data_IF_818049397789
#
_entry.id   IF_818049397789
#
_cell.length_a   1.000
_cell.length_b   1.000
_cell.length_c   1.000
_cell.angle_alpha   90.00
_cell.angle_beta   90.00
_cell.angle_gamma   90.00
#
_symmetry.space_group_name_H-M   'P 1'
#
loop_
_entity.id
_entity.type
_entity.pdbx_description
1 polymer ?
#
# COMPACT_ATOMS: atom_id res chain seq x y z
N UNK A 1 -8.61 19.04 -15.65
CA UNK A 1 -9.50 19.22 -14.71
C UNK A 1 -9.33 18.14 -13.74
N UNK A 2 -9.19 17.08 -13.55
CA UNK A 2 -9.25 15.99 -12.13
C UNK A 2 -8.64 16.33 -11.62
N UNK A 3 -7.05 16.61 -12.21
CA UNK A 3 -5.73 16.40 -11.54
C UNK A 3 -5.51 17.36 -10.97
N UNK A 4 -6.12 18.77 -11.62
CA UNK A 4 -6.29 19.76 -10.61
C UNK A 4 -7.16 20.05 -9.30
N UNK A 5 -8.04 19.16 -9.12
CA UNK A 5 -8.79 19.45 -8.39
C UNK A 5 -8.44 18.68 -6.90
N UNK A 6 -7.63 17.73 -7.20
CA UNK A 6 -6.70 16.54 -6.33
C UNK A 6 -5.45 17.40 -5.93
N UNK A 7 -4.63 18.13 -6.66
CA UNK A 7 -3.56 18.91 -6.00
C UNK A 7 -4.29 20.57 -5.39
N UNK A 8 -5.19 20.57 -5.58
CA UNK A 8 -5.79 21.93 -4.70
C UNK A 8 -6.55 21.28 -3.06
N UNK A 9 -6.82 20.01 -3.29
CA UNK A 9 -7.57 19.70 -2.02
C UNK A 9 -6.35 19.04 -0.99
N UNK A 10 -5.09 18.69 -1.95
CA UNK A 10 -4.42 17.85 -1.13
C UNK A 10 -2.98 18.95 -0.60
N UNK A 11 -2.77 20.31 -0.98
CA UNK A 11 -2.00 21.08 -0.87
C UNK A 11 -2.18 22.23 0.43
N UNK A 12 -3.34 21.89 0.79
CA UNK A 12 -3.84 22.59 2.04
C UNK A 12 -4.09 21.70 3.48
N UNK A 13 -3.26 20.49 3.19
CA UNK A 13 -3.26 19.59 4.88
C UNK A 13 -1.97 19.20 4.99
N UNK A 14 -0.84 19.16 4.32
CA UNK A 14 -0.04 18.79 4.34
C UNK A 14 0.27 17.26 4.49
N UNK A 15 -0.69 16.22 4.49
CA UNK A 15 -0.40 14.98 4.75
C UNK A 15 -0.74 13.89 4.07
N UNK A 16 0.06 13.52 2.84
CA UNK A 16 -0.39 12.52 2.14
C UNK A 16 -0.22 11.05 2.55
N UNK A 17 -1.49 10.54 2.70
CA UNK A 17 -2.14 8.82 2.98
C UNK A 17 -1.14 8.30 1.96
N UNK A 18 -0.51 7.25 2.02
CA UNK A 18 -0.49 6.11 1.36
C UNK A 18 -1.72 5.28 1.20
N UNK A 19 -2.49 5.04 0.53
CA UNK A 19 -3.07 3.65 0.35
C UNK A 19 -4.50 3.96 -0.34
N UNK A 20 -3.89 3.38 -1.59
CA UNK A 20 -5.53 3.05 -2.86
C UNK A 20 -5.92 1.97 -2.60
N UNK A 21 -7.12 2.16 -2.31
CA UNK A 21 -7.86 1.10 -1.72
C UNK A 21 -9.32 1.15 -2.97
N UNK A 22 -9.05 0.59 -4.45
CA UNK A 22 -10.28 0.71 -4.60
C UNK A 22 -11.09 -0.46 -4.44
N UNK A 23 -12.27 0.35 -3.71
CA UNK A 23 -13.60 -0.72 -3.36
C UNK A 23 -14.61 -0.12 -3.98
N UNK A 24 -14.86 -0.53 -5.01
CA UNK A 24 -16.82 -0.42 -5.93
C UNK A 24 -17.38 -1.13 -4.17
N UNK A 25 -18.24 0.05 -4.16
CA UNK A 25 -19.02 -0.10 -3.14
C UNK A 25 -20.52 0.80 -3.06
N UNK A 26 -21.56 -0.44 -3.71
CA UNK A 26 -23.10 0.24 -3.44
C UNK A 26 -23.07 1.18 -2.68
N UNK A 27 -23.92 2.12 -3.50
CA UNK A 27 -24.82 3.61 -2.90
C UNK A 27 -26.49 2.77 -2.29
N UNK A 28 -26.19 2.82 -0.75
CA UNK A 28 -27.06 2.81 -0.28
C UNK A 28 -27.38 4.43 0.41
N UNK A 29 -28.46 4.89 0.08
CA UNK A 29 -28.62 5.94 1.15
C UNK A 29 -29.92 5.91 1.80
N UNK A 30 -29.56 6.25 3.30
CA UNK A 30 -30.45 6.20 5.05
C UNK A 30 -30.52 7.65 4.96
N UNK A 31 -31.69 8.16 5.02
CA UNK A 31 -32.47 9.22 5.70
C UNK A 31 -32.28 9.48 6.91
N UNK A 32 -31.86 10.75 7.66
CA UNK A 32 -31.99 10.56 9.06
C UNK A 32 -33.13 10.62 9.90
N UNK A 33 -33.81 9.75 10.74
CA UNK A 33 -34.90 9.88 11.46
C UNK A 33 -34.40 11.06 12.85
N UNK A 34 -35.18 11.65 12.86
CA UNK A 34 -35.23 12.37 14.04
C UNK A 34 -36.28 11.80 14.88
N UNK A 35 -35.88 11.74 16.57
CA UNK A 35 -36.95 12.08 17.11
C UNK A 35 -37.18 11.19 18.98
N UNK A 36 -36.65 11.61 19.63
CA UNK A 36 -37.58 11.85 20.80
C UNK A 36 -37.84 10.54 21.92
N UNK A 37 -37.44 10.55 22.93
CA UNK A 37 -37.50 9.78 24.45
C UNK A 37 -39.06 9.64 24.19
N UNK A 38 -39.17 8.57 25.12
CA UNK A 38 -40.44 8.28 26.35
C UNK A 38 -40.13 7.25 26.66
N UNK A 39 -40.05 7.04 28.24
CA UNK A 39 -39.97 5.92 29.31
C UNK A 39 -41.52 5.15 29.42
N UNK A 40 -41.50 4.11 29.09
CA UNK A 40 -42.80 3.60 30.32
C UNK A 40 -42.20 1.98 30.89
N UNK A 41 -42.24 2.20 32.12
CA UNK A 41 -42.59 1.13 33.17
C UNK A 41 -43.32 0.08 33.04
N UNK A 42 -43.50 -1.52 33.20
CA UNK A 42 -44.70 -1.88 33.31
C UNK A 42 -44.57 -3.84 32.82
N UNK A 43 -44.06 -4.54 34.25
CA UNK A 43 -44.29 -5.77 34.69
C UNK A 43 -45.39 -6.74 33.99
N UNK A 44 -44.69 -7.83 34.13
CA UNK A 44 -45.25 -9.35 34.72
C UNK A 44 -46.20 -9.56 34.03
N UNK A 45 -45.49 -10.91 33.65
CA UNK A 45 -46.53 -12.35 33.91
C UNK A 45 -45.84 -13.38 33.42
N UNK A 46 -45.97 -14.62 34.37
CA UNK A 46 -45.10 -15.72 33.82
C UNK A 46 -46.43 -16.97 32.60
N UNK A 47 -45.44 -17.47 32.61
CA UNK A 47 -46.21 -19.21 32.17
C UNK A 47 -45.30 -20.25 31.92
N UNK A 48 -45.23 -20.67 32.91
CA UNK A 48 -44.34 -22.53 32.35
C UNK A 48 -45.25 -23.23 31.95
N UNK A 49 -44.35 -24.10 31.64
CA UNK A 49 -44.82 -25.34 30.78
C UNK A 49 -43.58 -26.41 30.65
N UNK A 50 -43.30 -27.69 30.91
CA UNK A 50 -42.11 -28.28 31.63
C UNK A 50 -41.67 -29.09 30.77
N UNK A 51 -40.24 -29.10 31.11
CA UNK A 51 -39.80 -30.49 31.22
C UNK A 51 -39.38 -31.59 30.14
N UNK A 52 -38.53 -31.86 29.69
CA UNK A 52 -37.48 -33.03 28.79
C UNK A 52 -36.36 -32.69 29.27
N UNK A 53 -35.86 -33.37 30.00
CA UNK A 53 -34.38 -34.01 30.56
C UNK A 53 -33.55 -34.39 29.80
N UNK A 54 -32.65 -33.43 28.82
CA UNK A 54 -31.39 -34.49 28.25
C UNK A 54 -30.26 -34.10 29.52
N UNK A 55 -30.13 -35.60 29.80
CA UNK A 55 -28.62 -35.50 30.70
C UNK A 55 -27.08 -34.74 30.37
N UNK A 56 -26.63 -34.00 30.46
CA UNK A 56 -25.50 -33.23 30.55
C UNK A 56 -24.18 -34.27 30.79
N UNK A 57 -23.90 -34.61 29.31
CA UNK A 57 -22.28 -34.92 28.97
C UNK A 57 -21.75 -33.54 29.81
N UNK A 58 -21.08 -33.60 30.70
CA UNK A 58 -20.13 -32.78 31.16
C UNK A 58 -19.20 -32.40 29.90
N UNK A 59 -19.25 -31.02 29.71
CA UNK A 59 -17.69 -30.66 28.68
C UNK A 59 -16.94 -30.92 29.36
N UNK A 60 -15.75 -31.23 29.28
CA UNK A 60 -14.62 -31.42 29.23
C UNK A 60 -13.81 -30.18 29.12
N UNK A 61 -13.32 -29.25 29.41
CA UNK A 61 -12.61 -28.12 29.58
C UNK A 61 -11.32 -28.72 28.79
N UNK A 62 -10.95 -28.93 27.35
CA UNK A 62 -9.68 -29.54 26.83
C UNK A 62 -8.81 -27.93 27.26
N UNK A 63 -8.80 -27.18 28.04
CA UNK A 63 -7.28 -26.80 27.84
C UNK A 63 -6.18 -27.89 27.90
N UNK A 64 -5.70 -27.92 26.65
CA UNK A 64 -4.45 -28.38 26.53
C UNK A 64 -3.41 -27.73 26.64
N UNK A 65 -3.09 -27.94 28.47
CA UNK A 65 -1.89 -28.04 28.63
C UNK A 65 -0.65 -27.91 27.81
N UNK A 66 -0.01 -26.62 27.37
CA UNK A 66 1.00 -26.94 26.44
C UNK A 66 2.49 -27.52 27.25
N UNK A 67 2.45 -28.92 26.51
CA UNK A 67 3.39 -29.78 27.10
C UNK A 67 5.08 -28.73 26.87
N UNK A 68 5.49 -29.18 28.68
CA UNK A 68 6.56 -28.34 29.17
C UNK A 68 7.79 -28.75 27.98
N UNK A 69 8.93 -28.00 27.61
CA UNK A 69 10.06 -28.21 27.35
C UNK A 69 10.70 -29.18 27.15
N UNK A 70 10.73 -30.54 26.13
CA UNK A 70 11.38 -31.77 25.99
C UNK A 70 12.39 -31.31 26.10
N UNK A 71 12.85 -32.44 27.36
CA UNK A 71 14.66 -32.08 27.93
C UNK A 71 15.67 -33.30 26.66
N UNK A 72 16.81 -32.31 26.18
CA UNK A 72 17.50 -32.78 25.35
C UNK A 72 18.87 -32.67 25.80
N UNK A 73 19.91 -33.41 25.03
CA UNK A 73 21.33 -33.04 25.47
C UNK A 73 21.54 -33.18 23.94
N UNK A 74 23.00 -32.53 23.42
CA UNK A 74 23.52 -32.25 22.44
C UNK A 74 24.98 -32.44 22.17
N UNK A 75 25.77 -33.03 21.81
CA UNK A 75 27.24 -33.03 21.62
C UNK A 75 27.82 -32.10 20.41
N UNK A 76 27.84 -31.43 20.53
CA UNK A 76 28.89 -30.56 19.05
C UNK A 76 30.00 -31.24 18.42
N UNK A 77 30.86 -30.98 17.86
CA UNK A 77 31.68 -31.35 16.91
C UNK A 77 31.82 -30.33 15.85
N UNK A 78 33.04 -30.41 15.43
CA UNK A 78 33.56 -29.14 14.46
C UNK A 78 33.25 -29.84 13.10
N UNK A 79 32.60 -29.06 11.89
CA UNK A 79 32.29 -29.48 10.50
C UNK A 79 33.66 -30.51 10.23
N UNK A 80 33.28 -31.56 9.65
CA UNK A 80 34.07 -32.08 8.67
C UNK A 80 34.35 -31.82 7.46
N UNK A 81 35.42 -31.71 6.65
CA UNK A 81 35.05 -31.12 4.74
C UNK A 81 33.65 -31.87 4.09
N UNK A 82 33.97 -32.63 4.38
CA UNK A 82 32.37 -33.85 4.22
C UNK A 82 31.13 -33.25 4.00
N UNK A 83 30.88 -32.57 5.70
CA UNK A 83 29.75 -31.22 5.67
C UNK A 83 29.79 -30.52 5.30
N UNK A 84 30.92 -29.30 5.24
CA UNK A 84 31.56 -28.18 4.47
C UNK A 84 30.85 -28.61 2.97
N UNK A 85 31.37 -29.69 2.43
CA UNK A 85 31.24 -29.48 0.69
C UNK A 85 29.74 -30.10 0.37
N UNK A 86 29.14 -30.32 1.64
CA UNK A 86 27.55 -30.72 1.43
C UNK A 86 26.87 -29.37 1.60
N UNK A 87 26.79 -28.44 2.22
CA UNK A 87 26.88 -27.37 2.15
C UNK A 87 27.23 -25.71 1.17
N UNK A 88 28.35 -26.64 0.84
CA UNK A 88 29.04 -25.61 -0.63
C UNK A 88 28.10 -26.03 -1.49
N UNK A 89 27.74 -27.18 -2.15
CA UNK A 89 26.76 -27.58 -2.61
C UNK A 89 25.43 -26.50 -3.32
N UNK A 90 25.38 -25.53 -2.18
CA UNK A 90 24.29 -24.51 -1.97
C UNK A 90 24.78 -23.40 -2.17
N UNK A 91 25.84 -22.97 -2.04
CA UNK A 91 26.49 -22.00 -2.51
C UNK A 91 27.01 -21.65 -0.06
N UNK A 92 26.30 -22.20 0.62
CA UNK A 92 26.05 -21.60 2.08
C UNK A 92 28.06 -22.30 2.76
N UNK A 93 28.73 -21.18 2.95
CA UNK A 93 29.88 -20.90 3.70
C UNK A 93 29.96 -21.16 4.83
N UNK A 94 30.96 -21.69 5.34
CA UNK A 94 31.36 -21.65 6.98
C UNK A 94 30.78 -20.65 7.69
N UNK A 95 31.18 -19.34 7.32
CA UNK A 95 30.68 -17.93 7.94
C UNK A 95 28.95 -17.61 7.89
N UNK A 96 28.57 -18.05 7.01
CA UNK A 96 27.09 -18.61 6.87
C UNK A 96 26.61 -19.13 7.74
N UNK A 97 27.09 -20.57 8.16
CA UNK A 97 26.50 -20.84 9.02
C UNK A 97 26.31 -20.49 10.56
N UNK A 98 27.88 -20.15 10.22
CA UNK A 98 27.98 -19.37 12.23
C UNK A 98 27.24 -18.18 12.33
N UNK A 99 27.02 -17.35 11.19
CA UNK A 99 26.05 -16.53 11.28
C UNK A 99 24.70 -16.85 11.99
N UNK A 100 24.27 -18.04 10.93
CA UNK A 100 23.09 -18.24 11.37
C UNK A 100 23.18 -19.31 12.26
N UNK A 101 23.56 -19.96 13.68
CA UNK A 101 23.65 -20.64 14.50
C UNK A 101 23.74 -22.11 14.30
N UNK A 102 24.48 -22.12 13.20
CA UNK A 102 24.49 -23.89 12.73
C UNK A 102 25.37 -24.45 13.26
N UNK A 103 24.88 -25.72 13.85
CA UNK A 103 25.99 -26.81 14.30
C UNK A 103 26.28 -27.96 13.52
N UNK A 104 27.61 -28.36 13.88
CA UNK A 104 27.10 -30.00 13.34
C UNK A 104 27.56 -30.64 14.75
N UNK A 105 26.42 -31.60 15.04
CA UNK A 105 26.20 -32.63 15.82
C UNK A 105 27.06 -34.01 15.64
N UNK A 106 27.43 -34.43 16.92
CA UNK A 106 27.95 -35.61 17.02
C UNK A 106 26.73 -36.57 17.87
N UNK A 107 26.27 -36.09 18.55
CA UNK A 107 25.33 -37.00 18.97
C UNK A 107 24.04 -35.64 19.39
N UNK A 108 22.49 -36.36 19.17
CA UNK A 108 21.47 -36.19 20.20
C UNK A 108 20.90 -37.01 20.83
N UNK A 109 20.10 -36.55 21.99
CA UNK A 109 19.52 -37.60 23.13
C UNK A 109 18.17 -36.64 22.94
N UNK A 110 17.65 -37.10 23.94
CA UNK A 110 16.18 -36.05 24.19
C UNK A 110 14.98 -37.78 24.33
N UNK A 111 13.97 -37.13 25.29
CA UNK A 111 12.94 -38.40 26.12
C UNK A 111 11.40 -37.89 25.45
N UNK A 112 11.45 -39.04 25.14
CA UNK A 112 9.26 -38.71 24.82
C UNK A 112 8.17 -38.52 25.97
N UNK A 113 7.07 -38.33 25.23
CA UNK A 113 6.25 -37.97 26.34
C UNK A 113 6.10 -38.93 27.55
N UNK A 114 6.74 -39.79 27.18
CA UNK A 114 6.27 -41.71 28.27
C UNK A 114 7.71 -42.07 28.71
N UNK A 115 8.69 -40.75 28.87
CA UNK A 115 10.13 -41.20 29.47
C UNK A 115 10.86 -41.45 29.27
N UNK A 116 10.82 -42.55 27.79
CA UNK A 116 11.64 -43.63 26.78
C UNK A 116 12.77 -42.49 26.26
N UNK A 117 13.62 -42.53 26.78
CA UNK A 117 15.02 -42.22 25.98
C UNK A 117 15.24 -42.66 24.41
N UNK A 118 15.60 -41.53 23.08
CA UNK A 118 15.92 -41.78 22.40
C UNK A 118 16.97 -41.10 22.38
N UNK A 119 18.35 -41.46 20.30
CA UNK A 119 18.95 -40.37 20.48
C UNK A 119 19.49 -41.25 19.11
N UNK A 120 20.41 -39.98 18.57
CA UNK A 120 21.00 -40.28 16.88
C UNK A 120 22.62 -39.63 17.13
N UNK A 121 23.09 -40.30 16.57
CA UNK A 121 24.59 -39.99 16.25
C UNK A 121 24.94 -40.31 14.78
N UNK A 122 25.50 -38.72 14.71
CA UNK A 122 25.90 -38.81 13.34
C UNK A 122 27.47 -39.20 12.44
N UNK A 123 27.12 -39.97 11.99
CA UNK A 123 28.22 -40.54 10.89
C UNK A 123 28.65 -39.99 9.88
N UNK A 124 29.54 -40.42 9.15
CA UNK A 124 30.03 -39.80 7.74
C UNK A 124 28.72 -39.87 6.75
N UNK A 125 27.86 -40.87 6.69
CA UNK A 125 27.24 -41.72 5.91
C UNK A 125 25.37 -40.80 6.27
N UNK A 126 25.34 -40.57 7.59
CA UNK A 126 24.36 -39.43 8.13
C UNK A 126 24.70 -38.79 8.68
N UNK A 127 24.91 -37.21 7.88
CA UNK A 127 25.40 -36.07 9.10
C UNK A 127 24.48 -35.39 9.78
N UNK A 128 24.72 -34.93 11.05
CA UNK A 128 23.52 -34.06 11.60
C UNK A 128 24.00 -32.77 12.00
N UNK A 129 22.92 -31.94 11.76
CA UNK A 129 22.93 -30.46 11.77
C UNK A 129 22.14 -29.74 13.20
N UNK A 130 22.68 -29.03 13.75
CA UNK A 130 21.60 -28.37 15.02
C UNK A 130 21.70 -26.80 14.53
N UNK A 131 19.97 -26.35 14.31
CA UNK A 131 19.88 -25.13 13.79
C UNK A 131 19.62 -24.50 15.32
N UNK A 132 20.82 -23.80 15.94
CA UNK A 132 20.22 -23.08 17.77
C UNK A 132 19.57 -22.05 17.68
N UNK A 133 18.89 -22.12 18.57
CA UNK A 133 18.13 -20.41 19.08
C UNK A 133 17.51 -20.42 20.28
N UNK A 134 17.23 -19.50 20.86
CA UNK A 134 16.59 -19.19 22.77
C UNK A 134 15.50 -20.08 22.60
N UNK A 135 15.00 -20.75 21.80
CA UNK A 135 13.75 -22.10 21.77
C UNK A 135 14.68 -23.05 21.63
N UNK A 136 15.95 -23.34 21.68
CA UNK A 136 16.10 -24.76 21.23
C UNK A 136 17.18 -25.04 20.35
N UNK A 137 17.06 -26.50 20.05
CA UNK A 137 17.87 -27.11 18.61
C UNK A 137 16.54 -27.30 17.63
N UNK A 138 16.44 -27.41 16.70
CA UNK A 138 15.99 -28.38 15.04
C UNK A 138 16.77 -28.87 14.56
N UNK A 139 16.90 -30.18 14.83
CA UNK A 139 18.01 -31.16 14.26
C UNK A 139 17.48 -31.48 13.32
N UNK A 140 18.67 -31.38 11.90
CA UNK A 140 18.37 -31.60 10.76
C UNK A 140 19.42 -32.99 9.83
N UNK A 141 18.95 -33.49 9.22
CA UNK A 141 19.57 -35.07 9.32
C UNK A 141 18.82 -35.31 7.55
N UNK A 142 19.77 -34.81 7.02
CA UNK A 142 19.26 -34.29 5.31
C UNK A 142 19.48 -35.89 4.52
N UNK A 143 20.00 -37.07 4.92
CA UNK A 143 20.67 -38.23 4.36
C UNK A 143 19.60 -39.00 4.77
N UNK A 144 18.70 -39.12 6.33
CA UNK A 144 18.06 -39.65 7.27
C UNK A 144 16.33 -39.77 7.01
N UNK A 145 15.95 -40.86 7.13
CA UNK A 145 14.40 -41.08 6.74
C UNK A 145 13.34 -39.71 7.84
N UNK A 146 14.00 -40.18 8.58
CA UNK A 146 13.66 -38.75 9.69
C UNK A 146 14.02 -37.48 9.98
N UNK A 147 13.76 -36.43 9.16
CA UNK A 147 14.61 -35.25 8.53
C UNK A 147 15.15 -34.36 10.00
N UNK A 148 14.04 -34.25 10.61
CA UNK A 148 14.27 -33.30 10.89
C UNK A 148 13.13 -33.87 13.14
N UNK A 149 14.13 -33.52 13.59
CA UNK A 149 13.68 -34.14 15.78
C UNK A 149 14.20 -32.39 16.10
N UNK A 150 13.62 -32.37 17.34
CA UNK A 150 13.12 -31.23 17.75
C UNK A 150 13.66 -31.35 19.45
N UNK A 151 14.63 -30.54 19.89
CA UNK A 151 14.88 -30.69 21.47
C UNK A 151 14.41 -29.21 21.76
N UNK A 152 13.78 -28.95 23.17
CA UNK A 152 13.49 -27.73 23.74
C UNK A 152 11.97 -27.00 23.53
N UNK A 153 11.64 -26.32 23.21
CA UNK A 153 10.28 -25.24 23.02
C UNK A 153 10.41 -24.58 21.72
N UNK A 154 9.79 -25.51 20.72
CA UNK A 154 9.91 -24.80 19.00
C UNK A 154 8.44 -24.63 18.70
N UNK A 155 7.63 -24.17 20.30
CA UNK A 155 6.08 -23.87 19.92
C UNK A 155 6.03 -22.29 18.00
N UNK A 156 4.62 -21.55 18.72
CA UNK A 156 4.35 -20.71 17.62
C UNK A 156 5.33 -19.12 17.63
N UNK A 157 6.51 -19.32 18.35
CA UNK A 157 7.18 -18.31 18.09
C UNK A 157 8.98 -18.31 17.04
N UNK A 158 9.03 -19.94 16.66
CA UNK A 158 9.66 -20.34 15.61
C UNK A 158 9.75 -19.22 14.50
N UNK A 159 10.73 -18.63 14.08
CA UNK A 159 11.43 -17.38 13.17
C UNK A 159 12.92 -17.97 13.19
N UNK A 160 13.56 -18.94 12.02
CA UNK A 160 14.70 -18.85 11.65
C UNK A 160 15.07 -17.36 10.67
N UNK A 161 16.50 -17.12 11.06
CA UNK A 161 17.01 -16.01 10.55
C UNK A 161 16.78 -14.51 10.97
N UNK A 162 15.52 -14.47 11.68
CA UNK A 162 14.93 -12.93 12.73
C UNK A 162 15.93 -12.19 13.25
N UNK A 163 16.61 -12.88 13.63
CA UNK A 163 18.19 -12.07 14.78
C UNK A 163 19.20 -11.41 13.95
N UNK A 164 19.19 -11.77 12.63
CA UNK A 164 20.18 -11.90 11.53
C UNK A 164 20.17 -10.28 10.91
N UNK A 165 19.00 -10.31 10.61
CA UNK A 165 18.02 -9.40 9.80
C UNK A 165 18.35 -8.05 10.22
N UNK A 166 18.74 -7.14 9.16
CA UNK A 166 19.65 -5.09 9.35
C UNK A 166 17.87 -4.85 10.28
N UNK A 167 18.47 -3.79 10.67
CA UNK A 167 16.95 -2.89 10.90
C UNK A 167 15.76 -2.38 10.00
N UNK A 168 16.35 -1.86 9.02
CA UNK A 168 15.73 -1.54 8.05
C UNK A 168 16.08 -2.38 7.04
N UNK A 169 15.58 -2.43 5.21
CA UNK A 169 15.93 -3.02 4.24
C UNK A 169 14.92 -3.06 2.90
N UNK A 170 14.74 -3.21 1.74
CA UNK A 170 14.05 -3.11 1.02
C UNK A 170 13.16 -4.46 0.54
N UNK A 171 13.94 -5.45 0.76
CA UNK A 171 13.36 -6.60 0.37
C UNK A 171 13.63 -7.62 1.54
N UNK A 172 12.62 -8.42 1.82
CA UNK A 172 12.76 -9.54 2.61
C UNK A 172 12.10 -10.87 1.83
N UNK A 173 12.23 -11.90 1.67
CA UNK A 173 11.67 -13.16 1.05
C UNK A 173 11.13 -14.37 2.35
N UNK A 174 10.43 -14.75 3.03
CA UNK A 174 9.70 -15.42 3.46
C UNK A 174 9.53 -17.05 2.72
N UNK A 175 10.27 -17.64 3.10
CA UNK A 175 10.80 -19.20 2.83
C UNK A 175 10.15 -20.45 3.40
N UNK A 176 10.61 -21.75 2.70
CA UNK A 176 9.55 -22.59 3.61
C UNK A 176 10.77 -23.61 4.69
N UNK A 177 12.17 -22.94 4.31
CA UNK A 177 12.90 -23.76 5.18
C UNK A 177 14.00 -23.23 5.83
N UNK A 178 14.45 -23.37 6.69
CA UNK A 178 16.29 -22.75 6.99
C UNK A 178 16.85 -22.81 5.97
N UNK A 179 17.59 -24.07 5.33
CA UNK A 179 18.23 -23.86 4.28
C UNK A 179 18.06 -22.72 2.66
N UNK A 180 17.01 -22.92 3.03
CA UNK A 180 16.53 -21.41 1.34
C UNK A 180 16.86 -20.37 2.35
N UNK A 181 16.71 -19.97 3.28
CA UNK A 181 17.31 -18.65 4.46
C UNK A 181 18.54 -18.28 4.15
N UNK A 182 19.53 -19.48 4.39
CA UNK A 182 20.99 -19.30 4.17
C UNK A 182 21.33 -19.28 2.73
N UNK A 183 20.91 -20.20 1.79
CA UNK A 183 20.99 -20.27 0.64
C UNK A 183 20.81 -18.28 -0.07
N UNK A 184 19.50 -17.87 0.18
CA UNK A 184 19.13 -16.78 -0.09
C UNK A 184 20.43 -15.17 0.35
N UNK A 185 21.04 -16.06 2.04
CA UNK A 185 22.06 -15.08 2.24
C UNK A 185 23.09 -14.86 1.90
N UNK A 186 23.42 -16.38 1.03
CA UNK A 186 24.73 -16.53 0.70
C UNK A 186 24.78 -16.11 -0.36
N UNK A 187 23.76 -15.50 -1.51
CA UNK A 187 23.58 -14.89 -2.33
C UNK A 187 23.56 -13.27 -1.94
N UNK A 188 23.16 -12.67 -0.69
CA UNK A 188 23.28 -11.11 -0.50
C UNK A 188 21.53 -11.02 -0.22
N UNK A 189 20.68 -11.66 -0.24
CA UNK A 189 19.62 -11.13 0.10
C UNK A 189 19.46 -11.47 1.68
N UNK A 190 17.70 -11.02 1.88
CA UNK A 190 17.61 -10.89 3.65
C UNK A 190 16.46 -12.17 3.64
N UNK A 191 16.66 -12.84 4.50
CA UNK A 191 15.25 -14.12 4.52
C UNK A 191 15.16 -14.54 5.96
N UNK A 192 13.67 -15.24 5.88
CA UNK A 192 13.51 -15.96 7.42
C UNK A 192 12.92 -16.80 6.58
N UNK A 193 12.48 -18.21 7.74
CA UNK A 193 11.39 -19.03 7.49
C UNK A 193 10.55 -19.28 9.12
N UNK A 194 10.09 -19.60 8.71
CA UNK A 194 9.03 -20.28 9.94
C UNK A 194 8.92 -21.65 10.41
N UNK A 195 8.09 -22.02 11.27
CA UNK A 195 8.97 -23.91 11.34
C UNK A 195 8.48 -25.13 9.66
N UNK A 196 7.75 -24.62 9.23
CA UNK A 196 7.44 -25.38 8.23
C UNK A 196 6.65 -24.57 6.81
N UNK A 197 6.40 -24.71 5.86
CA UNK A 197 5.50 -23.87 5.00
C UNK A 197 3.97 -23.68 5.47
N UNK A 198 3.23 -24.67 6.02
CA UNK A 198 2.43 -25.34 6.51
C UNK A 198 2.17 -24.45 7.81
N UNK A 199 3.12 -23.76 8.45
CA UNK A 199 2.80 -23.45 9.98
C UNK A 199 2.37 -21.91 9.64
N UNK A 200 1.79 -21.90 10.83
CA UNK A 200 1.12 -20.51 11.11
C UNK A 200 2.15 -19.02 11.25
N UNK A 201 1.81 -18.27 9.87
CA UNK A 201 2.41 -17.16 10.28
C UNK A 201 1.69 -16.07 11.27
N UNK A 202 2.84 -15.39 12.55
CA UNK A 202 2.04 -14.94 13.51
C UNK A 202 2.39 -13.36 13.05
N UNK A 203 0.67 -12.62 12.82
CA UNK A 203 0.44 -11.51 12.39
C UNK A 203 1.53 -10.52 12.97
N UNK A 204 1.56 -10.71 14.31
CA UNK A 204 2.38 -9.99 15.30
C UNK A 204 3.73 -9.68 14.76
N UNK A 205 4.49 -10.62 14.27
CA UNK A 205 6.03 -10.79 13.39
C UNK A 205 5.49 -10.14 12.12
N UNK A 206 4.91 -10.41 11.32
CA UNK A 206 4.62 -9.41 10.25
C UNK A 206 4.46 -8.13 10.09
N UNK A 207 3.52 -7.71 11.09
CA UNK A 207 3.43 -6.18 11.47
C UNK A 207 4.69 -5.62 11.77
N UNK A 208 5.68 -6.46 12.62
CA UNK A 208 7.15 -5.81 12.79
C UNK A 208 7.60 -5.90 11.73
N UNK A 209 7.53 -6.60 10.90
CA UNK A 209 8.73 -6.78 9.53
C UNK A 209 8.18 -5.28 8.31
N UNK A 210 7.07 -5.56 8.06
CA UNK A 210 6.51 -4.01 7.60
C UNK A 210 7.18 -2.92 7.92
N UNK A 211 7.01 -2.52 8.96
CA UNK A 211 8.15 -1.45 9.45
C UNK A 211 9.61 -1.23 9.20
N UNK A 212 10.00 -2.40 8.64
CA UNK A 212 11.17 -2.79 8.79
C UNK A 212 11.88 -2.93 7.04
N UNK A 213 10.93 -3.41 6.21
CA UNK A 213 10.92 -3.39 4.75
C UNK A 213 9.66 -3.35 4.10
N UNK A 214 10.25 -2.48 2.85
CA UNK A 214 9.10 -2.11 1.92
C UNK A 214 8.82 -3.35 1.50
N UNK A 215 9.19 -4.20 0.63
CA UNK A 215 8.81 -5.45 0.23
C UNK A 215 9.20 -6.79 1.12
N UNK A 216 7.95 -7.28 1.67
CA UNK A 216 7.85 -8.37 1.73
C UNK A 216 7.20 -9.77 0.86
N UNK A 217 7.97 -11.09 0.35
CA UNK A 217 7.69 -11.39 -0.42
C UNK A 217 8.02 -12.85 0.04
N UNK A 218 6.92 -13.86 0.12
CA UNK A 218 6.56 -14.81 -0.12
C UNK A 218 7.12 -16.22 -1.35
N UNK A 219 7.96 -16.71 -1.18
CA UNK A 219 9.60 -17.80 -1.85
C UNK A 219 9.35 -19.11 -1.08
N UNK A 220 7.99 -19.82 -1.65
CA UNK A 220 7.97 -21.25 -0.76
C UNK A 220 8.34 -22.23 -2.41
N UNK A 221 8.02 -23.29 -1.73
CA UNK A 221 8.47 -24.43 -2.79
C UNK A 221 7.62 -24.44 -3.91
N UNK A 222 7.94 -24.71 -5.20
CA UNK A 222 6.84 -25.07 -6.51
C UNK A 222 6.48 -26.37 -6.38
N UNK A 223 6.44 -26.99 -5.69
CA UNK A 223 5.35 -28.43 -5.65
C UNK A 223 4.56 -27.92 -4.86
N UNK A 224 3.40 -29.10 -5.05
CA UNK A 224 1.74 -28.57 -5.10
C UNK A 224 1.39 -28.46 -3.59
N UNK A 225 2.38 -28.70 -2.52
CA UNK A 225 2.15 -28.25 -0.90
C UNK A 225 2.49 -26.49 -0.79
N UNK A 226 3.33 -26.31 -1.48
CA UNK A 226 4.09 -25.26 -1.13
C UNK A 226 3.43 -24.11 -2.04
N UNK A 227 2.71 -24.26 -3.43
CA UNK A 227 2.09 -23.63 -3.93
C UNK A 227 0.67 -23.00 -3.34
N UNK A 228 0.14 -23.96 -2.85
CA UNK A 228 -0.94 -24.38 -2.07
C UNK A 228 -1.06 -23.36 -0.66
N UNK A 229 0.36 -23.67 0.11
CA UNK A 229 0.54 -22.61 1.23
C UNK A 229 0.63 -21.14 0.58
N UNK A 230 1.62 -21.12 0.00
CA UNK A 230 1.79 -19.74 -0.48
C UNK A 230 1.03 -18.91 -1.13
N UNK A 231 -0.31 -19.70 -1.51
CA UNK A 231 -1.34 -18.38 -1.80
C UNK A 231 -2.05 -18.72 -0.79
N UNK A 232 -2.62 -19.30 0.29
CA UNK A 232 -3.17 -19.01 1.49
C UNK A 232 -2.65 -17.97 2.23
N UNK A 233 -1.21 -17.84 2.29
CA UNK A 233 -0.38 -17.40 3.57
C UNK A 233 -0.53 -15.80 2.65
N UNK A 234 -0.25 -15.63 1.30
CA UNK A 234 -0.77 -14.91 0.70
C UNK A 234 -1.90 -13.74 0.63
N UNK A 235 -2.84 -14.26 1.04
CA UNK A 235 -4.80 -13.83 1.62
C UNK A 235 -4.58 -13.82 2.96
N UNK A 236 -4.20 -14.59 3.84
CA UNK A 236 -4.11 -14.66 4.98
C UNK A 236 -3.23 -13.16 5.56
N UNK A 237 -1.99 -12.71 4.50
CA UNK A 237 -1.21 -11.79 5.01
C UNK A 237 -1.20 -10.64 3.49
N UNK A 238 -2.68 -10.41 2.90
CA UNK A 238 -2.83 -9.40 2.41
C UNK A 238 -2.61 -7.73 2.39
N UNK A 239 -3.17 -7.68 4.16
CA UNK A 239 -3.42 -6.35 4.52
C UNK A 239 -2.40 -5.91 4.82
N UNK A 240 -1.27 -6.57 4.71
CA UNK A 240 0.16 -6.20 5.02
C UNK A 240 0.49 -5.75 3.90
N UNK A 241 0.54 -6.25 2.79
CA UNK A 241 0.92 -5.69 1.49
C UNK A 241 2.13 -7.16 0.99
N UNK A 242 2.10 -8.25 1.72
CA UNK A 242 2.67 -9.05 1.24
C UNK A 242 2.52 -9.44 -0.02
N UNK A 243 3.75 -9.57 -1.01
CA UNK A 243 3.30 -10.35 -2.06
C UNK A 243 4.07 -11.82 -2.19
N UNK A 244 3.93 -12.42 -3.72
CA UNK A 244 3.85 -13.75 -3.78
C UNK A 244 4.63 -13.73 -5.16
N UNK A 245 5.85 -14.50 -4.81
CA UNK A 245 6.61 -14.74 -5.95
C UNK A 245 6.93 -16.65 -6.66
N UNK A 246 6.41 -17.21 -7.52
CA UNK A 246 6.60 -18.52 -7.79
C UNK A 246 8.39 -18.24 -8.70
N UNK A 247 9.04 -19.64 -8.39
CA UNK A 247 9.98 -19.39 -9.05
C UNK A 247 9.29 -20.48 -10.53
N UNK A 248 10.22 -20.04 -11.60
CA UNK A 248 9.88 -20.83 -13.08
C UNK A 248 10.67 -22.12 -12.90
N UNK A 249 10.38 -23.12 -11.77
CA UNK A 249 10.54 -24.71 -11.78
C UNK A 249 9.89 -25.16 -12.01
N UNK A 250 9.81 -26.65 -12.02
CA UNK A 250 8.83 -27.47 -12.50
C UNK A 250 8.13 -28.42 -10.96
N UNK A 251 8.85 -28.01 -10.07
CA UNK A 251 7.79 -28.44 -8.61
C UNK A 251 8.14 -30.32 -8.74
N UNK A 252 9.55 -30.59 -8.83
CA UNK A 252 9.70 -31.98 -9.12
C UNK A 252 10.63 -32.05 -7.82
N UNK A 253 10.52 -33.07 -6.96
CA UNK A 253 11.87 -33.55 -5.79
C UNK A 253 13.01 -32.81 -5.60
N UNK A 254 13.52 -32.43 -6.80
CA UNK A 254 14.23 -32.06 -7.37
C UNK A 254 14.92 -30.83 -7.85
N UNK A 255 14.08 -30.05 -7.96
CA UNK A 255 13.81 -28.69 -8.46
C UNK A 255 12.61 -27.99 -8.41
N UNK A 256 12.74 -27.58 -7.12
CA UNK A 256 11.61 -26.69 -6.25
C UNK A 256 11.85 -25.64 -5.94
N UNK A 257 12.69 -25.94 -4.76
CA UNK A 257 13.19 -24.77 -4.30
C UNK A 257 14.14 -23.73 -4.54
N UNK A 258 14.28 -22.49 -3.49
CA UNK A 258 15.22 -21.53 -4.01
C UNK A 258 16.90 -21.68 -4.18
N UNK A 259 16.91 -22.67 -3.17
CA UNK A 259 18.10 -23.79 -3.59
C UNK A 259 18.73 -24.43 -4.66
N UNK A 260 17.47 -25.17 -5.13
CA UNK A 260 17.50 -25.71 -6.50
C UNK A 260 17.40 -24.80 -7.56
N UNK A 261 16.62 -23.58 -7.37
CA UNK A 261 17.05 -22.56 -8.30
C UNK A 261 18.63 -22.07 -8.50
N UNK A 262 18.92 -22.00 -7.13
CA UNK A 262 20.97 -21.64 -7.60
C UNK A 262 21.41 -22.48 -7.81
N UNK A 263 21.38 -23.45 -7.76
CA UNK A 263 22.24 -24.67 -8.05
C UNK A 263 21.75 -25.08 -9.62
N UNK A 264 21.14 -24.87 -10.35
CA UNK A 264 20.51 -24.83 -11.90
C UNK A 264 21.01 -23.73 -12.61
N UNK A 265 21.89 -22.80 -11.78
CA UNK A 265 23.31 -21.83 -12.21
C UNK A 265 22.28 -20.81 -12.10
N UNK A 266 20.75 -20.01 -12.09
CA UNK A 266 20.29 -18.82 -11.85
C UNK A 266 21.37 -18.45 -10.80
N UNK A 267 21.43 -16.84 -10.87
CA UNK A 267 22.21 -15.62 -10.15
C UNK A 267 20.97 -14.77 -9.52
N UNK A 268 22.05 -13.99 -8.62
CA UNK A 268 21.28 -13.10 -7.76
C UNK A 268 20.21 -12.25 -8.72
N UNK A 269 20.99 -12.01 -9.59
CA UNK A 269 20.83 -10.75 -10.98
C UNK A 269 19.05 -11.55 -11.16
N UNK A 270 19.31 -12.67 -11.77
CA UNK A 270 18.09 -13.33 -11.99
C UNK A 270 16.56 -13.33 -11.29
N UNK A 271 16.77 -13.92 -10.19
CA UNK A 271 15.85 -13.57 -8.93
C UNK A 271 15.34 -12.04 -8.80
N UNK A 272 16.39 -11.20 -8.80
CA UNK A 272 16.21 -9.95 -9.12
C UNK A 272 15.25 -9.25 -10.06
N UNK A 273 15.94 -10.14 -11.38
CA UNK A 273 14.67 -10.12 -12.48
C UNK A 273 13.27 -10.42 -12.28
N UNK A 274 13.33 -11.77 -11.66
CA UNK A 274 11.50 -12.12 -11.35
C UNK A 274 11.12 -11.37 -10.24
N UNK A 275 11.55 -10.55 -9.21
CA UNK A 275 11.00 -9.74 -8.59
C UNK A 275 10.61 -8.42 -9.18
N UNK A 276 11.25 -7.65 -10.35
CA UNK A 276 10.74 -6.68 -10.87
C UNK A 276 9.76 -7.17 -11.60
N UNK A 277 9.81 -7.87 -12.38
CA UNK A 277 8.89 -8.50 -13.35
C UNK A 277 7.39 -8.74 -12.53
N UNK A 278 7.72 -9.05 -10.78
CA UNK A 278 6.24 -8.92 -10.66
C UNK A 278 6.05 -7.44 -9.82
N UNK A 279 6.46 -6.61 -9.88
CA UNK A 279 6.40 -5.60 -9.72
C UNK A 279 5.61 -4.98 -10.74
N UNK A 280 6.38 -4.77 -11.89
CA UNK A 280 5.70 -4.62 -13.07
C UNK A 280 4.34 -5.30 -13.54
N UNK A 281 4.04 -6.23 -12.79
CA UNK A 281 2.45 -6.67 -13.16
C UNK A 281 1.75 -6.13 -12.29
N UNK A 282 2.29 -5.59 -10.61
CA UNK A 282 1.35 -5.19 -9.71
C UNK A 282 1.09 -3.33 -10.15
N UNK A 283 1.61 -2.90 -11.05
CA UNK A 283 1.95 -1.89 -11.00
C UNK A 283 1.85 -1.41 -12.00
N UNK A 284 1.70 -2.19 -13.48
CA UNK A 284 1.38 -2.09 -14.50
C UNK A 284 0.32 -0.84 -15.12
N UNK A 285 -1.00 -0.96 -14.15
CA UNK A 285 -1.52 0.07 -14.71
C UNK A 285 -1.23 1.43 -14.27
N UNK A 286 -0.60 1.75 -12.92
CA UNK A 286 -0.37 2.78 -12.67
C UNK A 286 1.42 3.12 -13.61
N UNK A 287 2.06 2.04 -13.79
CA UNK A 287 2.81 2.75 -14.80
C UNK A 287 2.97 2.99 -16.49
N UNK A 288 1.80 2.20 -16.68
CA UNK A 288 1.01 2.70 -18.23
C UNK A 288 0.67 3.84 -18.17
N UNK A 289 -0.53 4.36 -17.14
CA UNK A 289 -0.93 6.13 -17.03
C UNK A 289 0.33 7.22 -17.12
N UNK A 290 1.72 6.53 -16.02
CA UNK A 290 2.51 7.18 -15.88
C UNK A 290 3.21 7.30 -17.32
N UNK A 291 3.31 6.81 -17.96
CA UNK A 291 4.26 6.73 -19.58
C UNK A 291 3.45 7.39 -20.43
N UNK A 292 2.06 8.04 -20.11
CA UNK A 292 0.87 8.55 -21.10
C UNK A 292 1.18 9.70 -21.05
N UNK A 293 1.65 10.21 -19.74
CA UNK A 293 2.31 11.33 -19.18
C UNK A 293 3.91 11.81 -19.37
N UNK A 294 5.08 11.20 -19.69
CA UNK A 294 6.11 10.91 -19.67
C UNK A 294 6.75 12.30 -20.85
N UNK A 295 7.39 13.16 -20.54
CA UNK A 295 7.79 13.78 -21.89
C UNK A 295 8.76 13.59 -22.67
N UNK A 296 8.06 13.37 -23.71
CA UNK A 296 9.12 13.25 -24.50
C UNK A 296 9.89 14.64 -25.06
N UNK A 297 11.26 14.84 -24.82
CA UNK A 297 11.72 16.00 -25.15
C UNK A 297 12.08 16.08 -26.75
N UNK A 298 11.86 15.04 -27.61
CA UNK A 298 12.06 14.63 -29.06
C UNK A 298 10.38 15.52 -29.36
N UNK A 299 9.67 15.25 -29.29
CA UNK A 299 8.65 15.57 -29.34
C UNK A 299 7.91 17.20 -28.60
N UNK A 300 8.21 18.21 -28.80
CA UNK A 300 7.68 19.28 -28.16
C UNK A 300 6.35 19.54 -27.91
N UNK A 301 5.36 19.39 -26.95
CA UNK A 301 3.95 19.64 -26.95
C UNK A 301 3.77 21.41 -27.81
N UNK A 302 2.07 21.08 -28.57
CA UNK A 302 2.04 22.67 -29.10
C UNK A 302 2.08 23.92 -27.88
N UNK A 303 2.21 24.92 -28.52
CA UNK A 303 2.60 25.94 -27.55
C UNK A 303 0.77 26.20 -26.90
N UNK A 304 1.27 26.53 -25.81
CA UNK A 304 -0.05 26.86 -25.15
C UNK A 304 -1.06 28.18 -25.85
N UNK A 305 -1.99 28.16 -26.23
CA UNK A 305 -2.49 29.94 -26.77
C UNK A 305 -2.66 30.69 -26.00
N UNK A 306 -2.13 31.96 -25.88
CA UNK A 306 -2.42 33.28 -24.95
C UNK A 306 -3.35 33.36 -24.96
N UNK A 307 -4.18 33.79 -23.53
CA UNK A 307 -5.66 34.03 -23.53
C UNK A 307 -5.40 35.63 -22.82
N UNK A 308 -4.74 35.48 -21.98
CA UNK A 308 -4.23 36.95 -21.12
C UNK A 308 -3.21 37.49 -21.57
N UNK A 309 -2.83 38.95 -21.87
CA UNK A 309 -1.11 39.25 -22.36
C UNK A 309 -1.36 40.69 -21.60
N UNK A 310 -0.27 41.61 -21.31
CA UNK A 310 -0.02 42.63 -21.20
C UNK A 310 0.94 42.85 -22.14
N UNK A 311 0.63 44.13 -23.37
CA UNK A 311 1.21 44.32 -24.25
C UNK A 311 1.66 42.57 -25.33
N UNK A 312 3.17 42.25 -25.36
CA UNK A 312 3.66 41.25 -26.01
C UNK A 312 3.51 39.84 -24.93
N UNK A 313 3.48 40.47 -23.80
CA UNK A 313 3.72 38.72 -22.42
C UNK A 313 2.39 38.50 -22.43
N UNK A 314 2.49 37.32 -22.42
CA UNK A 314 1.38 36.35 -22.19
C UNK A 314 1.71 36.60 -20.69
N UNK A 315 0.53 36.56 -20.04
CA UNK A 315 0.34 36.30 -18.38
C UNK A 315 -0.42 35.13 -18.21
N UNK A 316 -1.36 34.67 -19.16
CA UNK A 316 -2.13 33.82 -19.43
C UNK A 316 -2.57 32.61 -20.38
N UNK A 317 -2.30 31.31 -20.00
CA UNK A 317 -2.70 30.56 -20.89
C UNK A 317 -3.98 29.61 -21.25
N UNK A 318 -4.18 29.24 -22.26
CA UNK A 318 -5.48 27.88 -22.18
C UNK A 318 -4.59 26.87 -20.74
N UNK A 319 -5.61 26.11 -20.27
CA UNK A 319 -5.15 25.10 -19.74
C UNK A 319 -3.94 25.59 -18.06
N UNK A 320 -4.12 26.45 -17.90
CA UNK A 320 -3.39 26.98 -16.95
C UNK A 320 -3.74 27.40 -15.77
N UNK A 321 -2.99 27.64 -14.81
CA UNK A 321 -3.22 28.51 -13.19
C UNK A 321 -2.59 30.03 -13.50
N UNK A 322 -3.34 31.11 -13.08
CA UNK A 322 -3.32 32.24 -12.92
C UNK A 322 -3.29 32.68 -11.57
N UNK A 323 -2.46 32.39 -11.16
CA UNK A 323 -2.70 33.45 -9.38
C UNK A 323 -1.95 34.97 -9.10
N UNK A 324 -2.80 35.81 -9.16
CA UNK A 324 -2.67 36.84 -7.98
C UNK A 324 -2.72 37.21 -6.87
N UNK A 325 -1.48 37.67 -6.59
CA UNK A 325 -1.19 37.87 -5.08
C UNK A 325 -0.90 39.90 -5.01
N UNK A 326 -1.12 39.90 -3.62
CA UNK A 326 -0.89 41.27 -3.20
C UNK A 326 -1.78 41.51 -1.77
N UNK A 327 -1.31 42.83 -1.28
CA UNK A 327 -1.50 43.36 -0.04
C UNK A 327 -3.18 43.55 -0.07
N UNK A 328 -4.09 44.29 0.68
CA UNK A 328 -5.03 44.71 1.37
C UNK A 328 -5.41 46.12 0.34
N UNK A 329 -6.36 46.51 -0.80
CA UNK A 329 -6.39 47.80 -1.67
C UNK A 329 -5.30 47.65 -2.56
N UNK A 330 -4.99 46.79 -2.72
CA UNK A 330 -3.88 46.90 -4.31
C UNK A 330 -4.25 46.58 -5.66
N UNK A 331 -5.76 46.41 -5.24
CA UNK A 331 -7.11 46.27 -6.67
C UNK A 331 -7.12 45.12 -7.38
N UNK A 332 -6.37 43.71 -6.17
CA UNK A 332 -6.46 42.77 -6.98
C UNK A 332 -8.08 42.22 -7.79
N UNK A 333 -9.10 42.44 -6.88
CA UNK A 333 -10.37 42.52 -7.42
C UNK A 333 -10.93 43.12 -8.54
N UNK A 334 -10.48 44.30 -8.40
CA UNK A 334 -10.65 45.07 -9.63
C UNK A 334 -9.93 44.83 -10.96
N UNK A 335 -8.85 43.75 -11.13
CA UNK A 335 -8.03 43.16 -12.04
C UNK A 335 -8.59 42.20 -12.42
N UNK A 336 -8.69 41.49 -11.62
CA UNK A 336 -9.54 40.24 -11.83
C UNK A 336 -11.25 40.45 -12.70
N UNK A 337 -11.88 41.66 -12.25
CA UNK A 337 -13.01 42.09 -12.65
C UNK A 337 -12.92 42.60 -14.62
N UNK A 338 -11.83 42.64 -14.57
CA UNK A 338 -11.15 43.50 -16.27
C UNK A 338 -10.98 42.33 -16.40
N UNK A 339 -10.37 41.03 -16.06
CA UNK A 339 -10.18 39.57 -16.97
C UNK A 339 -11.48 39.05 -17.62
N UNK A 340 -12.55 39.05 -15.93
CA UNK A 340 -13.77 38.54 -16.52
C UNK A 340 -14.36 39.26 -17.53
N UNK A 341 -14.20 40.60 -17.35
CA UNK A 341 -14.98 41.57 -18.09
C UNK A 341 -14.22 41.32 -19.98
N UNK A 342 -12.99 40.98 -20.23
CA UNK A 342 -12.83 40.62 -21.19
C UNK A 342 -13.14 39.42 -21.82
N UNK A 343 -13.45 38.37 -20.77
CA UNK A 343 -13.97 36.89 -21.23
C UNK A 343 -15.70 37.27 -21.73
N UNK A 344 -15.86 38.13 -21.34
CA UNK A 344 -17.75 38.04 -21.05
C UNK A 344 -18.06 39.37 -22.58
N UNK A 345 -16.87 40.14 -23.10
CA UNK A 345 -16.89 41.45 -23.93
C UNK A 345 -17.86 40.97 -25.47
N UNK A 346 -18.37 41.68 -25.75
CA UNK A 346 -18.83 41.73 -27.23
C UNK A 346 -17.77 42.35 -28.34
N UNK A 347 -17.40 43.68 -27.83
CA UNK A 347 -16.49 44.21 -28.67
C UNK A 347 -15.26 44.55 -27.62
N UNK A 348 -14.44 44.46 -28.45
CA UNK A 348 -12.75 44.69 -27.49
C UNK A 348 -12.94 46.51 -27.25
N UNK A 349 -13.66 47.10 -28.09
CA UNK A 349 -13.02 49.12 -28.36
C UNK A 349 -14.46 49.36 -27.09
N UNK A 350 -15.37 48.48 -26.86
CA UNK A 350 -16.12 48.54 -25.47
C UNK A 350 -15.92 48.37 -23.90
N UNK A 351 -14.85 47.69 -23.70
CA UNK A 351 -14.22 46.76 -22.65
C UNK A 351 -13.21 47.76 -21.99
N UNK A 352 -13.30 47.96 -20.99
CA UNK A 352 -12.40 48.74 -20.36
C UNK A 352 -11.65 47.46 -19.07
N UNK A 353 -10.27 47.31 -19.71
CA UNK A 353 -9.23 45.57 -19.31
C UNK A 353 -8.20 46.51 -18.49
N UNK A 354 -8.27 47.66 -18.17
CA UNK A 354 -6.98 47.71 -17.35
C UNK A 354 -5.31 47.34 -17.79
N UNK A 355 -5.32 47.82 -19.79
CA UNK A 355 -4.25 47.67 -20.07
C UNK A 355 -4.34 46.41 -20.46
N UNK A 356 -5.00 45.17 -19.87
CA UNK A 356 -4.39 43.75 -20.68
C UNK A 356 -5.23 43.36 -21.65
N UNK A 357 -4.84 42.42 -22.50
CA UNK A 357 -5.62 42.24 -23.50
C UNK A 357 -6.30 40.57 -23.26
N UNK A 358 -7.20 39.91 -23.47
CA UNK A 358 -8.06 38.92 -23.02
C UNK A 358 -8.79 38.38 -24.49
N UNK A 359 -8.76 37.17 -24.44
CA UNK A 359 -9.53 36.65 -25.38
C UNK A 359 -11.12 36.53 -25.30
N UNK A 360 -11.75 36.49 -25.88
CA UNK A 360 -12.99 36.85 -25.75
C UNK A 360 -13.79 35.59 -25.30
N UNK A 361 -14.62 34.93 -24.81
CA UNK A 361 -15.54 33.47 -24.86
C UNK A 361 -16.19 33.78 -25.97
N UNK A 362 -15.87 33.73 -27.49
CA UNK A 362 -17.21 33.46 -28.59
C UNK A 362 -17.49 32.33 -28.67
N UNK A 363 -17.13 31.29 -27.94
CA UNK A 363 -17.94 29.51 -27.71
C UNK A 363 -18.83 29.84 -26.75
N UNK A 364 -19.06 30.71 -26.08
CA UNK A 364 -19.89 30.89 -24.97
C UNK A 364 -20.41 29.66 -24.16
N UNK A 365 -18.47 28.89 -23.76
CA UNK A 365 -18.11 28.43 -22.37
C UNK A 365 -18.88 28.83 -21.29
N UNK A 366 -18.78 28.35 -19.67
CA UNK A 366 -19.12 28.99 -18.70
C UNK A 366 -17.89 29.50 -18.26
N UNK A 367 -18.45 30.98 -17.07
CA UNK A 367 -17.08 31.75 -16.93
C UNK A 367 -17.97 31.76 -16.04
N UNK A 368 -16.75 31.33 -14.64
CA UNK A 368 -17.77 30.75 -13.33
C UNK A 368 -16.62 31.99 -12.32
N UNK A 369 -17.49 32.61 -11.47
CA UNK A 369 -16.70 33.26 -9.94
C UNK A 369 -17.56 33.37 -8.82
N UNK A 370 -16.37 33.00 -8.18
CA UNK A 370 -16.48 32.35 -6.79
C UNK A 370 -16.10 33.06 -5.47
N UNK A 371 -16.84 33.92 -5.09
CA UNK A 371 -16.31 35.30 -3.96
C UNK A 371 -16.80 34.02 -2.67
N UNK A 372 -15.33 33.97 -1.89
CA UNK A 372 -15.47 33.84 -0.26
C UNK A 372 -15.39 34.75 0.83
N UNK A 373 -15.65 36.58 0.23
CA UNK A 373 -14.67 37.24 0.77
C UNK A 373 -15.86 38.04 1.35
N UNK A 374 -16.57 38.86 0.08
CA UNK A 374 -17.63 39.68 0.17
C UNK A 374 -18.84 39.56 -0.06
N UNK A 375 -19.81 40.36 0.86
CA UNK A 375 -21.19 40.31 1.09
C UNK A 375 -21.79 40.12 -0.26
N UNK A 376 -22.89 39.47 -0.07
CA UNK A 376 -23.74 39.01 -1.46
C UNK A 376 -24.04 40.68 -2.05
N UNK A 377 -24.26 42.01 -1.32
CA UNK A 377 -24.39 43.17 -1.58
C UNK A 377 -23.59 43.69 -2.35
N UNK A 378 -22.74 43.54 -1.90
CA UNK A 378 -21.04 43.88 -2.48
C UNK A 378 -20.64 43.48 -3.79
N UNK A 379 -20.89 41.63 -4.00
CA UNK A 379 -20.67 40.91 -4.69
C UNK A 379 -21.64 41.93 -5.90
N UNK A 380 -22.74 41.94 -5.46
CA UNK A 380 -23.64 41.95 -6.42
C UNK A 380 -23.41 43.75 -7.11
N UNK A 381 -23.14 44.65 -6.64
CA UNK A 381 -22.39 45.67 -6.93
C UNK A 381 -21.47 45.63 -7.62
N UNK A 382 -20.64 45.10 -7.55
CA UNK A 382 -19.15 44.77 -7.99
C UNK A 382 -19.47 43.92 -9.66
N UNK A 383 -20.33 42.93 -9.68
CA UNK A 383 -21.12 42.66 -10.75
C UNK A 383 -21.20 43.26 -11.93
N UNK A 384 -22.54 44.68 -10.96
CA UNK A 384 -22.94 45.49 -12.22
C UNK A 384 -21.73 46.31 -12.83
N UNK A 385 -20.46 46.63 -11.85
CA UNK A 385 -19.30 47.20 -12.57
C UNK A 385 -18.69 46.06 -13.40
N UNK A 386 -18.24 45.45 -13.34
CA UNK A 386 -17.68 44.10 -14.10
C UNK A 386 -18.70 44.31 -15.61
N UNK A 387 -19.77 44.07 -15.51
CA UNK A 387 -20.82 44.24 -16.82
C UNK A 387 -20.83 45.58 -17.34
N UNK A 388 -20.73 46.48 -16.84
CA UNK A 388 -20.54 47.75 -17.10
C UNK A 388 -18.93 48.29 -17.96
N UNK A 389 -17.94 47.20 -17.62
CA UNK A 389 -16.45 47.40 -17.99
C UNK A 389 -16.37 46.46 -19.15
N UNK A 390 -17.36 45.62 -19.16
CA UNK A 390 -17.53 44.57 -20.60
C UNK A 390 -18.29 45.21 -21.90
N UNK A 391 -18.70 46.33 -21.50
CA UNK A 391 -19.96 46.92 -22.45
C UNK A 391 -20.93 46.18 -22.50
N UNK A 392 -21.20 45.70 -21.58
CA UNK A 392 -22.41 44.99 -21.45
C UNK A 392 -24.33 45.56 -20.30
N UNK A 393 -25.43 45.29 -20.82
CA UNK A 393 -26.32 46.18 -20.25
C UNK A 393 -26.69 44.54 -19.07
N UNK A 394 -26.83 43.48 -19.70
CA UNK A 394 -27.25 42.25 -18.84
C UNK A 394 -26.12 40.69 -19.01
N UNK A 395 -26.57 40.52 -17.89
CA UNK A 395 -25.51 38.89 -17.42
C UNK A 395 -26.06 38.16 -18.83
N UNK A 396 -24.78 37.50 -19.43
CA UNK A 396 -24.60 36.88 -20.07
C UNK A 396 -24.93 35.01 -19.55
N UNK A 397 -26.04 34.64 -20.30
CA UNK A 397 -26.43 33.31 -19.74
C UNK A 397 -25.06 32.24 -19.51
N UNK A 398 -23.84 32.43 -20.23
CA UNK A 398 -22.63 31.57 -19.70
C UNK A 398 -21.95 32.37 -18.40
N UNK A 399 -22.61 33.55 -17.56
CA UNK A 399 -21.82 34.00 -16.16
C UNK A 399 -22.39 33.45 -15.39
N UNK A 400 -21.50 32.95 -14.68
CA UNK A 400 -22.15 32.75 -13.06
C UNK A 400 -21.67 32.90 -11.88
N UNK A 401 -22.01 33.64 -11.09
CA UNK A 401 -21.19 34.74 -10.28
C UNK A 401 -21.96 33.98 -8.59
N UNK A 402 -21.40 33.13 -8.04
CA UNK A 402 -21.47 33.16 -6.88
C UNK A 402 -20.98 33.17 -5.62
N UNK A 403 -21.84 33.69 -4.47
CA UNK A 403 -21.38 34.30 -2.80
C UNK A 403 -21.56 32.98 -2.06
N UNK A 404 -20.47 32.28 -1.57
CA UNK A 404 -19.85 31.66 -0.45
C UNK A 404 -19.42 31.96 0.68
N UNK A 405 -19.44 33.07 1.02
CA UNK A 405 -19.01 33.43 2.21
C UNK A 405 -19.90 33.02 3.35
N UNK A 406 -21.00 32.34 3.27
CA UNK A 406 -22.15 31.69 4.04
C UNK A 406 -21.84 30.39 4.71
N UNK A 407 -20.93 29.92 3.24
CA UNK A 407 -20.98 28.33 3.51
C UNK A 407 -19.15 28.04 4.71
N UNK A 408 -19.35 27.19 5.25
CA UNK A 408 -18.08 26.34 5.65
C UNK A 408 -16.74 26.08 4.85
N UNK A 409 -15.85 25.95 5.31
CA UNK A 409 -14.99 25.29 4.17
C UNK A 409 -15.27 23.75 3.06
N UNK A 410 -15.57 23.41 3.78
CA UNK A 410 -15.83 21.75 3.40
C UNK A 410 -17.00 21.97 2.32
N UNK A 411 -17.87 22.82 2.70
CA UNK A 411 -19.25 23.40 1.82
C UNK A 411 -18.67 23.87 0.55
N UNK A 412 -17.98 25.34 1.12
CA UNK A 412 -17.27 25.77 -0.28
C UNK A 412 -16.59 24.65 -1.38
N UNK A 413 -15.62 24.43 -0.77
CA UNK A 413 -14.64 23.17 -1.67
C UNK A 413 -15.84 22.06 -2.27
N UNK A 414 -17.04 21.42 -2.14
CA UNK A 414 -17.62 20.71 -2.72
C UNK A 414 -18.44 21.69 -3.64
N UNK A 415 -19.07 22.30 -3.67
CA UNK A 415 -19.83 23.48 -4.11
C UNK A 415 -19.32 23.64 -5.51
N UNK A 416 -17.38 24.35 -5.28
CA UNK A 416 -16.66 24.79 -6.67
C UNK A 416 -16.87 23.26 -7.36
N UNK A 417 -16.18 22.49 -6.92
CA UNK A 417 -15.45 20.99 -7.23
C UNK A 417 -17.27 20.62 -8.49
N UNK A 418 -18.28 20.53 -7.38
CA UNK A 418 -19.78 19.97 -8.04
C UNK A 418 -20.18 20.87 -9.44
N UNK A 419 -19.73 22.29 -9.28
CA UNK A 419 -20.43 23.27 -10.27
C UNK A 419 -19.48 23.17 -11.31
N UNK A 420 -18.18 23.13 -10.85
CA UNK A 420 -17.15 23.36 -12.08
C UNK A 420 -17.21 21.66 -13.04
N UNK A 421 -17.55 20.80 -12.63
CA UNK A 421 -18.09 19.57 -13.17
C UNK A 421 -19.26 19.35 -14.13
N UNK A 422 -20.13 20.23 -13.61
CA UNK A 422 -21.71 20.11 -13.83
C UNK A 422 -21.43 20.94 -15.37
N UNK A 423 -20.88 22.29 -14.86
CA UNK A 423 -20.87 23.48 -16.12
C UNK A 423 -19.55 23.38 -17.29
N UNK A 424 -18.46 22.23 -16.68
CA UNK A 424 -17.86 21.73 -18.11
C UNK A 424 -18.53 20.36 -18.71
N UNK A 425 -19.48 19.56 -18.19
CA UNK A 425 -20.29 18.72 -19.50
C UNK A 425 -21.40 19.34 -20.14
N UNK A 426 -21.99 20.50 -19.07
CA UNK A 426 -23.16 21.23 -20.08
C UNK A 426 -22.53 21.81 -21.28
N UNK A 427 -21.41 23.28 -21.21
CA UNK A 427 -20.70 24.33 -22.06
C UNK A 427 -19.51 24.37 -22.29
N UNK A 428 -18.86 23.23 -21.39
CA UNK A 428 -17.46 23.63 -21.42
C UNK A 428 -16.94 24.81 -20.39
N UNK A 429 -15.46 24.26 -19.81
CA UNK A 429 -15.35 25.45 -19.15
C UNK A 429 -14.32 26.73 -19.68
N UNK A 430 -14.57 28.10 -19.49
CA UNK A 430 -13.75 29.11 -20.16
C UNK A 430 -12.83 29.68 -19.07
N UNK A 431 -13.31 30.11 -18.21
CA UNK A 431 -12.53 30.78 -17.11
C UNK A 431 -13.43 30.56 -15.48
N UNK A 432 -12.92 30.48 -14.90
CA UNK A 432 -12.87 29.96 -13.61
C UNK A 432 -11.78 30.81 -12.66
N UNK A 433 -12.65 32.13 -11.64
CA UNK A 433 -11.89 32.68 -10.87
C UNK A 433 -12.73 32.12 -9.26
N UNK A 434 -11.70 31.77 -8.36
CA UNK A 434 -11.52 32.22 -6.51
C UNK A 434 -11.05 32.74 -6.07
N UNK A 435 -11.59 33.43 -5.78
CA UNK A 435 -11.77 34.42 -4.53
C UNK A 435 -10.51 34.09 -3.28
N UNK A 436 -10.18 34.06 -2.57
CA UNK A 436 -9.74 34.23 -0.87
C UNK A 436 -10.12 35.32 -0.34
#
# INVERSE_FOLDING_TARGET
LHTIDRELCLGLDGAIPSGTNNREGSCRTTRPVTGAREKSEGENTGESIPGDTVTGTEGKDLSRERPGPSPYQVAEKSFTERELAYWGISGITVEVLHRYGVVSLAEYRSETREGKTFGFTSTPAEPMFGYRGKWGVKVYRPLSEVRFVYGGHTGDNYCFGLEQLPSKGDLLFLTGGEKDVMTLAAHGFQAICFNSETSVIPAKTVRKLVYRFKHIVLLYDTDKTGLECSEKHRVQLSEYGVKRLVLPLPGTKSEKDVTDYFKAGHTREDLMGLFLKLLDTLYGDTMAVLKSCEIDYDCPPEQAVAIVTAGDVPLGSEENILCITGGEGTGKSNYTAALVAGAIMEREEDADLLGVKVEPNRKGRAVLLYDTEQSEQQLYKNTGRLLRRAGREKMPPYLHVYCLTGMSRNERLTAIIQSMDKYHYLHGLSLIHISE
#
